data_IF_569676654221
#
_entry.id   IF_569676654221
#
_cell.length_a   1.000
_cell.length_b   1.000
_cell.length_c   1.000
_cell.angle_alpha   90.00
_cell.angle_beta   90.00
_cell.angle_gamma   90.00
#
_symmetry.space_group_name_H-M   'P 1'
#
loop_
_entity.id
_entity.type
_entity.pdbx_description
1 polymer ?
#
# COMPACT_ATOMS: atom_id res chain seq x y z
N UNK A 1 -15.30 -5.73 11.33
CA UNK A 1 -15.46 -4.96 10.11
C UNK A 1 -16.73 -4.64 10.17
N UNK A 2 -16.71 -2.97 10.38
CA UNK A 2 -18.31 -2.19 9.82
C UNK A 2 -17.90 -1.87 8.53
N UNK A 3 -17.54 -2.19 7.23
CA UNK A 3 -17.45 -1.91 5.80
C UNK A 3 -19.02 -2.04 5.64
N UNK A 4 -19.33 -1.08 4.77
CA UNK A 4 -20.70 -1.36 3.56
C UNK A 4 -20.46 -2.34 2.42
N UNK A 5 -21.09 -3.86 2.82
CA UNK A 5 -20.77 -4.35 1.66
C UNK A 5 -20.74 -4.00 -0.24
N UNK A 6 -21.53 -3.01 -0.43
CA UNK A 6 -21.76 -2.31 -1.52
C UNK A 6 -20.77 -1.26 -1.73
N UNK A 7 -20.20 -1.09 -0.76
CA UNK A 7 -18.57 -0.14 -1.01
C UNK A 7 -17.54 -1.26 -1.77
N UNK A 8 -17.59 -2.20 -0.89
CA UNK A 8 -16.44 -3.43 -1.19
C UNK A 8 -16.83 -3.37 -3.05
N UNK A 9 -17.91 -4.15 -2.96
CA UNK A 9 -18.32 -4.40 -4.40
C UNK A 9 -18.43 -3.10 -5.50
N UNK A 10 -18.62 -2.02 -5.21
CA UNK A 10 -18.53 -1.54 -6.09
C UNK A 10 -16.95 -0.48 -6.31
N UNK A 11 -16.18 -0.39 -5.42
CA UNK A 11 -15.28 0.59 -5.07
C UNK A 11 -14.46 -0.41 -6.61
N UNK A 12 -13.87 0.39 -7.90
CA UNK A 12 -12.78 -0.30 -8.31
C UNK A 12 -11.36 -0.39 -7.67
N UNK A 13 -10.65 -1.49 -7.83
CA UNK A 13 -9.46 -2.27 -7.19
C UNK A 13 -9.27 -4.00 -7.48
N UNK A 14 -8.17 -4.05 -7.51
CA UNK A 14 -7.31 -5.59 -7.59
C UNK A 14 -7.05 -5.84 -6.11
N UNK A 15 -8.30 -6.32 -4.66
CA UNK A 15 -7.95 -7.33 -3.84
C UNK A 15 -8.84 -8.05 -3.49
N UNK A 16 -8.17 -9.17 -3.45
CA UNK A 16 -9.10 -10.34 -2.80
C UNK A 16 -10.05 -10.36 -1.48
N UNK A 17 -11.14 -10.61 -1.03
CA UNK A 17 -11.74 -10.32 0.01
C UNK A 17 -11.07 -10.59 1.25
N UNK A 18 -10.56 -11.78 1.17
CA UNK A 18 -9.30 -12.13 2.17
C UNK A 18 -8.42 -11.51 2.48
N UNK A 19 -7.45 -10.68 1.67
CA UNK A 19 -6.40 -10.00 1.62
C UNK A 19 -6.86 -8.77 2.79
N UNK A 20 -8.33 -8.42 1.86
CA UNK A 20 -8.52 -6.91 2.56
C UNK A 20 -9.23 -7.11 3.85
N UNK A 21 -9.91 -8.49 4.46
CA UNK A 21 -9.71 -9.28 5.69
C UNK A 21 -8.51 -9.07 6.65
N UNK A 22 -7.44 -9.55 6.20
CA UNK A 22 -6.40 -9.89 6.65
C UNK A 22 -5.85 -8.00 6.83
N UNK A 23 -5.54 -7.27 5.86
CA UNK A 23 -5.28 -6.14 6.01
C UNK A 23 -5.73 -5.21 7.18
N UNK A 24 -7.21 -5.25 7.38
CA UNK A 24 -8.03 -4.86 8.20
C UNK A 24 -7.77 -4.78 9.53
N UNK A 25 -7.20 -6.60 9.92
CA UNK A 25 -6.66 -7.24 11.28
C UNK A 25 -5.43 -6.55 11.81
N UNK A 26 -4.69 -6.20 10.81
CA UNK A 26 -3.43 -6.05 10.87
C UNK A 26 -3.45 -4.80 11.15
N UNK A 27 -3.68 -3.80 10.43
CA UNK A 27 -4.04 -2.27 10.12
C UNK A 27 -4.99 -1.97 11.86
N UNK A 28 -5.90 -2.36 12.28
CA UNK A 28 -6.60 -2.39 13.65
C UNK A 28 -5.62 -2.17 14.58
N UNK A 29 -4.37 -3.41 14.57
CA UNK A 29 -3.55 -3.32 15.54
C UNK A 29 -2.66 -2.48 15.76
N UNK A 30 -1.77 -2.89 14.35
CA UNK A 30 -1.16 -1.59 14.20
C UNK A 30 -1.42 -0.12 14.16
N UNK A 31 -2.83 -0.06 14.00
CA UNK A 31 -3.07 1.79 14.39
C UNK A 31 -3.67 2.05 16.06
N UNK A 32 -3.60 1.24 16.75
CA UNK A 32 -3.61 1.54 18.43
C UNK A 32 -2.60 1.44 18.93
N UNK A 33 -1.22 1.72 18.10
CA UNK A 33 0.15 1.98 18.60
C UNK A 33 0.63 3.49 17.86
N UNK A 34 0.64 3.39 16.68
CA UNK A 34 0.45 4.55 15.77
C UNK A 34 -0.12 4.81 14.11
N UNK A 35 0.77 5.88 13.21
CA UNK A 35 -0.32 5.73 12.32
C UNK A 35 0.63 4.79 11.39
N UNK A 36 -0.89 4.71 10.92
CA UNK A 36 -0.32 3.70 9.17
C UNK A 36 -0.26 4.18 7.93
N UNK A 37 0.47 3.82 7.19
CA UNK A 37 0.74 4.19 5.69
C UNK A 37 0.40 2.93 4.45
N UNK A 38 -0.01 3.85 3.36
CA UNK A 38 -0.09 3.21 1.87
C UNK A 38 0.23 3.71 1.55
N UNK A 39 1.09 3.10 -0.13
CA UNK A 39 1.57 3.22 -1.01
C UNK A 39 0.87 2.89 -2.19
N UNK A 40 0.15 3.26 -3.04
CA UNK A 40 -0.87 3.00 -4.31
C UNK A 40 -2.26 2.87 -3.67
N UNK A 41 -3.14 3.57 -3.74
CA UNK A 41 -4.34 3.89 -3.02
C UNK A 41 -5.89 3.40 -4.35
N UNK A 42 -5.33 3.47 -5.77
CA UNK A 42 -6.17 3.85 -6.94
C UNK A 42 -7.08 4.68 -6.83
N UNK A 43 -8.28 3.66 -6.02
CA UNK A 43 -9.75 4.28 -6.34
C UNK A 43 -10.61 3.85 -4.42
N UNK A 44 -9.57 3.51 -3.94
CA UNK A 44 -9.10 3.16 -2.25
C UNK A 44 -10.27 2.14 -2.18
N UNK A 45 -10.44 1.09 -2.78
CA UNK A 45 -10.55 -0.88 -2.36
C UNK A 45 -9.72 -0.63 -0.84
N UNK A 46 -8.54 -0.94 -1.29
CA UNK A 46 -7.44 -1.29 -0.22
C UNK A 46 -7.42 -0.17 0.81
N UNK A 47 -7.91 1.13 1.01
CA UNK A 47 -8.18 2.46 2.03
C UNK A 47 -9.58 1.78 2.59
N UNK A 48 -10.15 1.53 1.88
CA UNK A 48 -11.28 1.21 3.09
C UNK A 48 -11.06 0.17 4.29
N UNK A 49 -10.56 -1.18 3.39
CA UNK A 49 -10.26 -1.79 5.13
C UNK A 49 -9.30 -1.22 5.96
N UNK A 50 -7.88 -0.50 5.46
CA UNK A 50 -7.25 0.20 5.90
C UNK A 50 -7.64 1.14 6.90
N UNK A 51 -8.34 2.33 5.86
CA UNK A 51 -8.91 3.67 7.04
C UNK A 51 -9.84 3.22 7.84
N UNK A 52 -10.67 2.44 7.40
CA UNK A 52 -11.89 1.98 8.73
C UNK A 52 -11.43 1.37 10.06
N UNK A 53 -10.07 -0.01 9.69
CA UNK A 53 -9.30 -0.06 10.30
C UNK A 53 -8.83 1.21 11.98
N UNK A 54 -8.10 2.27 10.70
CA UNK A 54 -7.16 3.47 11.98
C UNK A 54 -8.63 4.00 12.56
N UNK A 55 -9.64 4.27 11.92
CA UNK A 55 -10.83 5.11 12.57
C UNK A 55 -11.46 4.38 13.70
N UNK A 56 -11.63 3.13 13.70
CA UNK A 56 -12.01 1.78 15.11
C UNK A 56 -11.03 2.43 16.24
N UNK A 57 -9.39 2.76 16.18
CA UNK A 57 -8.46 2.91 16.85
C UNK A 57 -8.20 4.80 17.41
N UNK A 58 -9.35 5.38 16.28
CA UNK A 58 -8.89 6.98 16.53
C UNK A 58 -7.49 7.05 15.82
N UNK A 59 -7.02 6.49 15.29
CA UNK A 59 -5.72 6.59 14.27
C UNK A 59 -5.61 7.21 12.79
N UNK A 60 -4.50 7.41 12.79
CA UNK A 60 -4.53 7.84 11.29
C UNK A 60 -4.06 6.95 10.19
N UNK A 61 -4.35 6.95 9.10
CA UNK A 61 -4.17 6.31 7.52
C UNK A 61 -3.26 7.58 6.91
N UNK A 62 -2.47 7.42 6.35
CA UNK A 62 -1.56 8.51 5.14
C UNK A 62 -1.57 7.62 3.85
N UNK A 63 -2.39 7.92 3.31
CA UNK A 63 -2.12 7.25 1.60
C UNK A 63 -2.02 7.96 0.63
N UNK A 64 -0.38 7.23 -0.04
CA UNK A 64 0.09 8.36 -0.81
C UNK A 64 0.14 7.47 -2.05
N UNK A 65 -0.79 8.47 -2.93
CA UNK A 65 -0.50 8.12 -4.57
C UNK A 65 -0.48 9.08 -5.77
N UNK A 66 0.13 9.31 -6.39
CA UNK A 66 -0.04 9.99 -7.62
C UNK A 66 -1.18 10.37 -8.67
N UNK A 67 -2.01 9.21 -8.12
CA UNK A 67 -3.65 8.65 -8.82
C UNK A 67 -3.22 9.21 -10.66
N UNK A 68 -2.28 9.00 -11.33
CA UNK A 68 -2.30 9.44 -12.29
C UNK A 68 -1.80 7.86 -13.23
N UNK A 69 -2.44 6.66 -12.22
CA UNK A 69 -2.35 5.23 -12.41
C UNK A 69 -0.68 4.53 -12.97
N UNK A 70 -0.62 3.38 -12.36
CA UNK A 70 0.53 2.87 -12.62
C UNK A 70 1.00 2.61 -14.27
N UNK A 71 1.96 1.86 -14.58
CA UNK A 71 2.55 1.88 -16.39
C UNK A 71 1.38 0.93 -16.62
N UNK A 72 1.06 0.03 -16.07
CA UNK A 72 0.10 -0.68 -16.36
C UNK A 72 -1.59 -0.37 -16.16
N UNK A 73 -1.78 0.56 -16.51
CA UNK A 73 -3.04 1.46 -16.40
C UNK A 73 -3.02 2.48 -17.57
N UNK A 74 -2.31 2.59 -18.33
CA UNK A 74 -2.21 3.71 -19.22
C UNK A 74 -3.21 3.40 -20.54
N UNK A 75 -3.61 4.22 -20.98
CA UNK A 75 -4.49 3.73 -22.40
C UNK A 75 -3.63 2.69 -23.21
N UNK A 76 -3.85 1.71 -23.45
CA UNK A 76 -3.56 0.29 -24.13
C UNK A 76 -2.82 -0.46 -23.52
N UNK A 77 -3.18 -0.80 -22.18
CA UNK A 77 -2.27 -1.56 -21.18
C UNK A 77 -3.76 -2.03 -20.83
N UNK A 78 -3.40 -3.68 -20.60
CA UNK A 78 -4.27 -4.43 -19.85
C UNK A 78 -5.00 -3.91 -18.78
N UNK A 79 -4.78 -3.27 -17.54
CA UNK A 79 -5.59 -2.52 -16.65
C UNK A 79 -6.07 -1.18 -16.85
N UNK A 80 -5.70 -0.74 -17.89
CA UNK A 80 -6.60 1.00 -18.21
C UNK A 80 -8.29 0.60 -18.17
N UNK A 81 -8.58 1.66 -17.36
CA UNK A 81 -10.25 1.71 -17.33
C UNK A 81 -10.55 3.20 -17.86
N UNK A 82 -11.28 2.80 -19.14
CA UNK A 82 -11.43 4.50 -19.86
C UNK A 82 -12.03 5.34 -19.18
N UNK A 83 -13.35 4.64 -17.83
CA UNK A 83 -13.87 5.49 -16.83
C UNK A 83 -13.10 6.43 -15.94
N UNK A 84 -11.29 6.13 -15.44
CA UNK A 84 -10.69 6.97 -14.80
C UNK A 84 -9.87 7.66 -16.07
N UNK A 85 -10.41 7.81 -16.86
CA UNK A 85 -9.42 8.80 -17.73
C UNK A 85 -9.86 10.34 -17.83
N UNK A 86 -9.21 11.18 -17.36
CA UNK A 86 -9.68 12.61 -17.75
C UNK A 86 -9.05 13.06 -19.21
N UNK A 87 -10.03 13.23 -19.96
CA UNK A 87 -9.43 13.47 -21.55
C UNK A 87 -9.68 14.73 -21.65
N UNK A 88 -9.67 15.60 -20.75
CA UNK A 88 -9.35 17.10 -20.84
C UNK A 88 -8.07 17.35 -20.33
N UNK A 89 -7.11 16.56 -19.24
CA UNK A 89 -6.23 16.33 -19.08
C UNK A 89 -5.40 15.81 -19.51
N UNK A 90 -5.57 14.59 -20.48
CA UNK A 90 -5.20 13.64 -21.54
C UNK A 90 -4.72 12.43 -20.65
N UNK A 91 -5.04 12.00 -19.37
CA UNK A 91 -4.60 11.23 -18.62
C UNK A 91 -5.08 10.73 -17.47
N UNK A 92 -4.96 9.25 -16.91
CA UNK A 92 -5.71 8.59 -16.19
C UNK A 92 -5.74 9.85 -14.80
N UNK A 93 -6.87 9.65 -14.00
CA UNK A 93 -7.34 10.61 -13.04
C UNK A 93 -7.96 9.77 -11.80
N UNK A 94 -7.26 8.83 -10.79
CA UNK A 94 -8.21 7.87 -10.19
C UNK A 94 -8.92 9.08 -9.12
N UNK A 95 -8.09 9.92 -8.50
CA UNK A 95 -8.18 10.69 -7.70
C UNK A 95 -9.83 11.25 -6.85
N UNK A 96 -10.49 11.70 -8.13
CA UNK A 96 -11.82 12.39 -7.97
C UNK A 96 -12.91 10.74 -7.37
N UNK A 97 -12.50 9.50 -8.11
CA UNK A 97 -13.00 8.36 -7.58
C UNK A 97 -12.58 8.14 -6.22
N UNK A 98 -11.53 8.35 -5.75
CA UNK A 98 -11.03 8.28 -4.54
C UNK A 98 -11.65 8.71 -3.18
N UNK A 99 -11.58 9.81 -3.62
CA UNK A 99 -12.47 10.99 -2.61
C UNK A 99 -13.81 10.79 -2.27
N UNK A 100 -14.59 10.35 -3.33
CA UNK A 100 -15.90 9.92 -3.27
C UNK A 100 -16.03 8.38 -2.24
N UNK A 101 -14.72 8.02 -2.70
CA UNK A 101 -14.75 6.78 -1.79
C UNK A 101 -14.53 6.78 -0.60
N UNK A 102 -13.81 7.33 -0.23
CA UNK A 102 -13.45 8.22 1.31
C UNK A 102 -14.80 8.49 2.08
N UNK A 103 -15.71 9.65 1.14
CA UNK A 103 -16.47 10.82 2.12
C UNK A 103 -17.83 9.66 2.18
N UNK A 104 -18.01 8.70 0.77
CA UNK A 104 -19.06 7.73 1.00
C UNK A 104 -19.17 6.41 2.77
N UNK A 105 -17.46 6.09 2.78
CA UNK A 105 -16.98 5.26 3.83
C UNK A 105 -17.11 6.19 5.00
N UNK A 106 -17.37 7.28 4.87
CA UNK A 106 -17.33 8.52 5.86
C UNK A 106 -15.49 8.20 7.06
N UNK A 107 -14.48 8.25 6.31
CA UNK A 107 -13.26 8.35 5.88
C UNK A 107 -12.17 9.32 6.04
N UNK A 108 -13.12 10.66 5.47
CA UNK A 108 -12.61 12.01 5.10
C UNK A 108 -11.76 12.62 6.72
N UNK A 109 -12.01 12.38 7.68
CA UNK A 109 -11.60 12.86 8.85
C UNK A 109 -10.47 11.29 9.37
N UNK A 110 -10.13 10.31 8.59
CA UNK A 110 -9.19 9.53 9.20
C UNK A 110 -7.86 9.33 8.35
N UNK A 111 -8.56 9.18 6.93
CA UNK A 111 -7.70 9.11 6.06
C UNK A 111 -7.07 10.51 5.23
N UNK A 112 -5.58 10.96 5.13
CA UNK A 112 -4.72 11.74 4.86
C UNK A 112 -4.15 11.31 3.33
N UNK A 113 -4.84 11.99 2.36
CA UNK A 113 -4.33 11.61 0.91
C UNK A 113 -3.50 12.59 0.98
N UNK A 114 -1.98 12.08 0.32
CA UNK A 114 -0.74 12.36 -0.20
C UNK A 114 -0.73 12.43 -1.38
N UNK A 115 -1.11 13.36 -2.19
CA UNK A 115 -1.18 13.52 -4.19
C UNK A 115 -0.07 13.58 -4.64
N UNK A 116 1.33 12.99 -4.76
CA UNK A 116 2.46 12.61 -4.79
C UNK A 116 3.02 11.82 -5.20
N UNK A 117 4.38 11.50 -5.70
CA UNK A 117 5.42 10.32 -5.68
C UNK A 117 5.38 9.92 -4.49
N UNK A 118 5.13 8.78 -4.14
CA UNK A 118 5.97 7.90 -2.74
C UNK A 118 7.29 8.68 -2.27
N UNK A 119 8.57 8.55 -3.23
CA UNK A 119 9.42 9.43 -2.89
C UNK A 119 9.53 10.86 -2.32
N UNK A 120 8.73 11.28 -2.68
CA UNK A 120 8.30 13.09 -2.94
C UNK A 120 7.81 13.12 -1.84
N UNK A 121 6.68 12.52 -0.77
CA UNK A 121 6.76 12.02 0.25
C UNK A 121 7.53 11.73 1.16
N UNK A 122 7.89 10.89 0.72
CA UNK A 122 9.60 10.42 1.87
C UNK A 122 10.32 10.96 2.34
N UNK A 123 10.76 12.01 1.50
CA UNK A 123 11.90 12.85 1.50
C UNK A 123 12.29 13.73 3.01
N UNK A 124 11.08 14.41 3.20
CA UNK A 124 10.95 15.02 4.51
C UNK A 124 10.01 14.61 5.81
N UNK A 125 9.97 13.11 5.66
CA UNK A 125 9.33 12.75 6.40
C UNK A 125 9.80 12.30 7.87
N UNK A 126 9.46 12.37 8.79
CA UNK A 126 9.44 12.34 10.44
C UNK A 126 9.08 11.46 11.32
N UNK A 127 7.62 11.27 10.80
CA UNK A 127 6.65 10.72 11.65
C UNK A 127 7.06 9.39 11.46
N UNK A 128 7.06 8.39 13.09
CA UNK A 128 7.25 6.66 13.28
C UNK A 128 5.80 6.19 12.58
N UNK A 129 6.02 5.26 11.98
CA UNK A 129 4.94 4.47 11.36
C UNK A 129 4.86 3.20 12.10
N UNK A 130 4.06 2.15 12.20
CA UNK A 130 3.22 1.41 13.10
C UNK A 130 3.12 -0.07 11.88
N UNK A 131 2.55 0.66 10.61
CA UNK A 131 2.18 -0.22 9.30
C UNK A 131 2.39 0.28 8.26
N UNK A 132 3.27 -0.31 7.06
CA UNK A 132 3.14 0.58 5.78
C UNK A 132 3.05 -0.89 4.67
N UNK A 133 2.19 -0.42 4.20
CA UNK A 133 1.70 -1.01 2.90
C UNK A 133 2.49 -0.66 1.49
N UNK A 134 2.71 -1.17 0.76
CA UNK A 134 3.37 -0.98 -0.09
C UNK A 134 2.59 -2.39 -1.43
N UNK A 135 1.56 -1.21 -2.59
CA UNK A 135 0.71 -1.62 -3.44
C UNK A 135 0.78 -0.93 -3.96
N UNK A 136 1.75 -0.20 -4.53
CA UNK A 136 1.78 0.88 -6.37
C UNK A 136 2.48 0.02 -7.40
N UNK A 137 3.24 0.54 -8.30
CA UNK A 137 3.46 -0.20 -9.43
C UNK A 137 4.78 -1.23 -8.94
N UNK A 138 4.42 -2.29 -9.82
CA UNK A 138 4.79 -3.44 -9.93
C UNK A 138 6.41 -3.55 -10.42
N UNK A 139 7.13 -2.34 -10.95
CA UNK A 139 8.30 -2.37 -11.66
C UNK A 139 9.38 -2.88 -10.68
N UNK A 140 10.27 -3.21 -10.82
CA UNK A 140 11.27 -3.71 -9.70
C UNK A 140 12.12 -2.50 -8.95
N UNK A 141 12.53 -1.47 -9.22
CA UNK A 141 12.63 -0.32 -9.09
C UNK A 141 11.74 0.31 -7.99
N UNK A 142 10.94 0.43 -8.77
CA UNK A 142 9.52 1.02 -8.21
C UNK A 142 9.29 0.67 -6.70
N UNK A 143 9.10 -0.76 -6.70
CA UNK A 143 8.70 -1.42 -5.51
C UNK A 143 9.69 -1.48 -4.48
N UNK A 144 11.31 -1.78 -4.97
CA UNK A 144 12.58 -1.25 -4.04
C UNK A 144 12.77 0.24 -3.82
N UNK A 145 12.52 1.56 -4.05
CA UNK A 145 12.31 2.50 -3.99
C UNK A 145 11.55 3.02 -2.82
N UNK A 146 10.40 2.57 -2.99
CA UNK A 146 9.42 2.14 -2.10
C UNK A 146 9.56 1.64 -0.36
N UNK A 147 10.03 0.40 -0.90
CA UNK A 147 10.88 -0.19 0.46
C UNK A 147 11.98 0.47 1.09
N UNK A 148 12.87 1.11 0.19
CA UNK A 148 13.98 2.03 0.94
C UNK A 148 13.43 3.08 1.76
N UNK A 149 12.57 3.97 0.72
CA UNK A 149 12.15 5.32 1.32
C UNK A 149 11.81 5.17 2.63
N UNK A 150 10.38 3.86 2.68
CA UNK A 150 9.67 4.03 3.79
C UNK A 150 9.72 3.04 4.99
N UNK A 151 10.88 2.05 5.05
CA UNK A 151 11.37 0.94 6.15
C UNK A 151 12.01 2.19 6.72
N UNK A 152 12.84 2.77 6.69
CA UNK A 152 13.38 3.45 7.67
C UNK A 152 12.39 4.12 8.23
N UNK A 153 11.29 4.61 8.32
CA UNK A 153 9.92 4.88 9.20
C UNK A 153 9.28 4.18 9.81
N UNK A 154 9.58 3.08 9.31
CA UNK A 154 8.57 2.02 10.42
C UNK A 154 9.58 1.78 11.86
N UNK A 155 8.50 1.99 12.58
CA UNK A 155 9.02 1.67 14.00
C UNK A 155 9.22 -0.03 14.23
N UNK A 156 10.05 0.07 15.49
CA UNK A 156 10.82 -1.78 15.70
C UNK A 156 9.20 -2.34 15.99
N UNK A 157 9.12 -3.21 15.97
CA UNK A 157 7.80 -4.15 15.97
C UNK A 157 6.75 -3.91 15.00
N UNK A 158 6.45 -2.70 14.17
CA UNK A 158 5.94 -2.57 13.02
C UNK A 158 5.72 -3.30 11.87
N UNK A 159 4.59 -3.24 11.16
CA UNK A 159 4.34 -4.25 9.67
C UNK A 159 4.62 -3.22 8.91
N UNK A 160 5.49 -4.16 8.12
CA UNK A 160 5.62 -4.23 6.28
C UNK A 160 4.97 -5.08 5.94
N UNK A 161 3.91 -4.62 4.86
CA UNK A 161 3.28 -5.44 4.18
C UNK A 161 3.53 -5.02 2.88
N UNK A 162 3.51 -6.00 1.78
CA UNK A 162 3.98 -5.88 0.38
C UNK A 162 2.63 -6.86 -0.33
N UNK A 163 2.18 -6.32 -0.99
CA UNK A 163 0.94 -7.18 -2.18
C UNK A 163 1.61 -7.52 -3.37
N UNK A 164 0.72 -8.72 -3.92
CA UNK A 164 1.28 -8.61 -5.22
C UNK A 164 2.18 -9.78 -5.45
N UNK A 165 2.25 -10.58 -4.25
CA UNK A 165 3.63 -11.91 -4.39
C UNK A 165 3.43 -13.14 -4.74
N UNK A 166 3.36 -12.94 -6.07
CA UNK A 166 3.51 -14.56 -7.20
C UNK A 166 4.64 -14.93 -7.01
N UNK A 167 4.36 -16.02 -7.11
CA UNK A 167 5.28 -17.03 -6.64
C UNK A 167 6.70 -17.37 -7.73
N UNK A 168 5.98 -17.30 -8.86
CA UNK A 168 6.52 -17.82 -10.47
C UNK A 168 5.99 -16.55 -11.14
N UNK A 169 6.77 -16.62 -12.25
CA UNK A 169 6.64 -15.32 -13.18
C UNK A 169 5.53 -15.22 -14.10
N UNK A 170 4.77 -16.27 -14.40
CA UNK A 170 3.59 -16.43 -15.52
C UNK A 170 2.69 -16.40 -15.03
N UNK A 171 2.31 -15.58 -13.28
CA UNK A 171 1.34 -15.46 -12.79
C UNK A 171 1.43 -14.00 -12.53
N UNK A 172 2.36 -13.10 -12.06
CA UNK A 172 2.28 -11.53 -12.31
C UNK A 172 3.97 -11.16 -12.35
N UNK A 173 3.65 -9.69 -12.11
CA UNK A 173 4.74 -9.33 -12.14
C UNK A 173 6.03 -9.25 -10.78
N UNK A 174 7.33 -9.88 -10.37
CA UNK A 174 8.12 -10.47 -9.63
C UNK A 174 8.62 -9.21 -9.11
N UNK A 175 8.46 -8.05 -9.22
CA UNK A 175 8.84 -7.06 -8.60
C UNK A 175 8.77 -7.27 -6.51
N UNK A 176 7.57 -7.19 -6.60
CA UNK A 176 6.68 -7.46 -5.28
C UNK A 176 7.86 -8.64 -4.53
N UNK A 177 7.49 -9.83 -5.41
CA UNK A 177 7.93 -10.54 -4.73
C UNK A 177 9.48 -10.95 -4.85
N UNK A 178 10.57 -10.30 -5.05
CA UNK A 178 11.57 -10.19 -4.96
C UNK A 178 12.24 -9.00 -4.01
N UNK A 179 11.23 -7.86 -3.77
CA UNK A 179 11.66 -6.95 -2.77
C UNK A 179 11.22 -7.84 -1.20
N UNK A 180 10.33 -8.63 -1.00
CA UNK A 180 9.47 -9.31 -0.23
C UNK A 180 10.93 -10.14 0.39
N UNK A 181 11.18 -10.97 -0.42
CA UNK A 181 12.09 -12.09 -0.47
C UNK A 181 13.62 -10.75 0.11
N UNK A 182 14.32 -10.22 -0.43
CA UNK A 182 15.23 -9.21 -0.07
C UNK A 182 15.13 -9.10 1.61
N UNK A 183 13.86 -8.43 1.40
CA UNK A 183 13.52 -8.02 3.23
C UNK A 183 13.61 -9.00 4.02
N UNK A 184 13.08 -10.30 3.65
CA UNK A 184 12.89 -11.15 4.66
C UNK A 184 14.44 -12.10 4.95
N UNK A 185 15.14 -11.75 4.35
CA UNK A 185 16.33 -12.52 4.20
C UNK A 185 17.32 -11.64 4.55
N UNK A 186 17.14 -9.97 5.02
CA UNK A 186 18.00 -9.07 5.19
C UNK A 186 18.03 -9.26 6.74
N UNK A 187 17.81 -9.73 7.72
CA UNK A 187 17.16 -9.78 9.08
C UNK A 187 16.96 -8.98 9.70
N UNK A 188 16.32 -8.24 9.72
CA UNK A 188 15.88 -6.68 9.65
C UNK A 188 14.24 -7.17 10.16
N UNK A 189 13.62 -8.18 9.46
CA UNK A 189 12.42 -8.57 9.56
C UNK A 189 12.06 -9.72 9.78
N UNK A 190 11.03 -10.52 10.84
CA UNK A 190 10.02 -11.80 10.94
C UNK A 190 9.20 -11.99 9.99
N UNK A 191 9.20 -12.86 9.49
CA UNK A 191 7.94 -13.16 8.14
C UNK A 191 7.34 -13.94 9.26
N UNK A 192 6.01 -13.17 8.82
CA UNK A 192 4.38 -14.01 9.54
C UNK A 192 3.65 -15.05 7.97
N UNK A 193 2.81 -15.10 8.71
CA UNK A 193 2.02 -16.28 7.65
C UNK A 193 1.15 -15.02 6.69
N UNK A 194 1.25 -15.72 5.64
CA UNK A 194 1.10 -15.01 4.22
C UNK A 194 -0.45 -14.98 4.17
N UNK A 195 -1.19 -14.73 3.13
CA UNK A 195 -2.72 -14.50 3.01
C UNK A 195 -2.96 -14.60 1.29
N UNK A 196 -3.00 -14.95 0.31
CA UNK A 196 -3.07 -15.29 -0.98
C UNK A 196 -1.70 -14.81 -1.58
N UNK A 197 -1.77 -13.49 -2.60
CA UNK A 197 -0.36 -12.73 -2.26
C UNK A 197 -0.21 -11.82 -1.64
N UNK A 198 -0.66 -11.38 -0.23
CA UNK A 198 -0.42 -10.58 0.64
C UNK A 198 0.65 -11.20 1.64
N UNK A 199 1.97 -10.38 1.29
CA UNK A 199 3.05 -10.56 2.25
C UNK A 199 3.28 -10.09 3.63
N UNK A 200 3.53 -10.34 4.58
CA UNK A 200 3.30 -9.87 6.01
C UNK A 200 4.49 -9.84 6.38
N UNK A 201 5.51 -8.97 6.80
CA UNK A 201 6.95 -8.73 7.87
C UNK A 201 6.81 -7.95 8.85
N UNK A 202 7.20 -8.40 10.01
CA UNK A 202 7.20 -8.02 11.37
C UNK A 202 8.73 -6.95 11.53
N UNK A 203 8.96 -5.91 11.43
CA UNK A 203 10.41 -5.01 11.89
C UNK A 203 10.94 -5.79 13.04
N UNK A 204 12.04 -6.41 13.52
CA UNK A 204 12.43 -6.22 14.27
C UNK A 204 13.18 -5.63 15.54
N UNK A 205 13.06 -5.45 16.69
CA UNK A 205 13.83 -4.96 17.43
C UNK A 205 15.11 -4.97 17.56
N UNK A 206 15.71 -3.58 17.77
CA UNK A 206 17.47 -3.37 17.83
C UNK A 206 17.89 -2.74 16.56
N UNK A 207 18.32 -1.65 16.51
CA UNK A 207 18.90 -0.42 15.55
C UNK A 207 17.91 0.41 14.83
N UNK A 208 18.39 1.83 14.63
CA UNK A 208 17.66 2.86 14.26
C UNK A 208 17.19 2.88 13.32
N UNK A 209 17.79 2.14 12.13
CA UNK A 209 17.21 2.01 10.86
C UNK A 209 17.62 1.21 10.14
N UNK A 210 16.49 0.45 9.27
CA UNK A 210 17.16 -0.69 8.22
C UNK A 210 17.88 -0.13 7.24
N UNK A 211 18.76 -0.77 6.95
CA UNK A 211 19.51 -0.33 5.80
C UNK A 211 19.02 -0.94 4.87
N UNK A 212 18.48 -0.44 3.64
CA UNK A 212 18.73 -1.10 2.45
C UNK A 212 19.19 -1.57 1.53
N UNK A 213 19.47 -2.89 1.53
CA UNK A 213 21.00 -3.91 0.33
C UNK A 213 20.01 -3.50 -0.74
N UNK A 214 20.93 -3.32 -1.36
CA UNK A 214 21.01 -3.02 -2.96
C UNK A 214 20.18 -4.40 -3.68
N UNK A 215 19.23 -4.41 -4.51
CA UNK A 215 18.94 -5.24 -4.91
C UNK A 215 19.88 -5.95 -6.02
N UNK A 216 19.98 -7.42 -6.35
CA UNK A 216 21.44 -7.65 -7.40
C UNK A 216 20.89 -7.30 -8.64
N UNK A 217 21.85 -7.04 -9.41
CA UNK A 217 21.55 -6.53 -10.97
C UNK A 217 20.68 -7.76 -11.62
N UNK A 218 19.32 -7.31 -12.41
CA UNK A 218 18.41 -8.16 -12.95
C UNK A 218 19.35 -8.53 -14.24
#
# INVERSE_FOLDING_TARGET
MNIDPHLLETTPGFLDPEEGRRLYDLARDAAAIGPCLEIGSYCGLSTLYLGTACRKQAGVLFSVDHHGGSEEQQPGEEYFDPALFDERAGRVDTFPVFRRTLAAAGLTETVVPLVCSSRLAARAWATPLSLVFIDGGHAPETVFDDYCAWTAHLRPGGLLLIHDLFDRPEEGGQGPFRVYTLARESGLFDALPRTGTLGVLRRRGGGDRPIPVPLPPF
#
